data_IF_091435383933
#
_entry.id   IF_091435383933
#
_cell.length_a   1.000
_cell.length_b   1.000
_cell.length_c   1.000
_cell.angle_alpha   90.00
_cell.angle_beta   90.00
_cell.angle_gamma   90.00
#
_symmetry.space_group_name_H-M   'P 1'
#
loop_
_entity.id
_entity.type
_entity.pdbx_description
1 polymer ?
#
# COMPACT_ATOMS: atom_id res chain seq x y z
N UNK A 1 14.59 -36.16 -4.18
CA UNK A 1 13.76 -36.44 -3.90
C UNK A 1 12.81 -35.48 -3.87
N UNK A 2 11.50 -35.69 -5.02
CA UNK A 2 10.75 -34.74 -5.18
C UNK A 2 9.41 -34.59 -4.36
N UNK A 3 8.25 -33.46 -4.63
CA UNK A 3 7.48 -33.49 -3.67
C UNK A 3 6.79 -34.96 -3.89
N UNK A 4 6.61 -35.31 -2.54
CA UNK A 4 5.54 -36.20 -2.79
C UNK A 4 3.92 -36.27 -2.05
N UNK A 5 3.48 -35.01 -1.54
CA UNK A 5 2.39 -34.58 -1.01
C UNK A 5 1.88 -33.14 -1.46
N UNK A 6 0.26 -32.86 -1.97
CA UNK A 6 -0.06 -31.86 -2.43
C UNK A 6 -1.21 -31.75 -1.08
N UNK A 7 -1.48 -30.83 -0.40
CA UNK A 7 -2.69 -30.50 0.53
C UNK A 7 -3.32 -29.02 0.60
N UNK A 8 -4.55 -29.10 0.85
CA UNK A 8 -5.26 -27.57 1.27
C UNK A 8 -5.25 -27.17 2.68
N UNK A 9 -5.13 -26.11 3.16
CA UNK A 9 -5.13 -25.98 4.21
C UNK A 9 -4.12 -26.51 5.60
N UNK A 10 -2.81 -26.64 5.00
CA UNK A 10 -1.62 -26.83 6.30
C UNK A 10 -0.59 -27.81 5.76
N UNK A 11 0.32 -27.71 6.07
CA UNK A 11 1.39 -28.25 5.25
C UNK A 11 1.99 -30.32 6.39
N UNK A 12 2.05 -31.51 5.32
CA UNK A 12 2.10 -31.96 5.75
C UNK A 12 3.89 -32.38 6.30
N UNK A 13 4.07 -32.48 7.75
CA UNK A 13 5.44 -33.01 8.07
C UNK A 13 5.70 -33.79 8.67
N UNK A 14 6.90 -34.84 8.60
CA UNK A 14 6.63 -35.85 9.48
C UNK A 14 5.39 -36.87 9.43
N UNK A 15 4.85 -37.15 8.93
CA UNK A 15 3.12 -37.73 8.59
C UNK A 15 2.02 -36.59 9.27
N UNK A 16 2.19 -35.62 10.05
CA UNK A 16 1.18 -34.78 10.63
C UNK A 16 1.36 -33.56 9.83
N UNK A 17 0.14 -33.41 10.08
CA UNK A 17 -0.63 -31.76 9.88
C UNK A 17 0.28 -30.99 10.56
N UNK A 18 1.17 -29.68 10.00
CA UNK A 18 1.46 -28.58 10.75
C UNK A 18 0.55 -27.32 9.71
N UNK A 19 0.86 -26.74 10.49
CA UNK A 19 0.08 -25.11 10.27
C UNK A 19 -1.67 -25.23 9.61
N UNK A 20 -2.50 -25.88 10.35
CA UNK A 20 -3.21 -26.48 9.87
C UNK A 20 -4.66 -24.67 10.12
N UNK A 21 -5.08 -24.40 9.38
CA UNK A 21 -5.78 -23.71 8.38
C UNK A 21 -7.39 -23.53 8.96
N UNK A 22 -7.87 -22.26 9.80
CA UNK A 22 -9.18 -22.59 10.20
C UNK A 22 -10.22 -21.39 9.26
N UNK A 23 -11.21 -22.11 8.55
CA UNK A 23 -11.72 -20.75 7.66
C UNK A 23 -12.03 -21.91 6.77
N UNK A 24 -12.82 -20.64 5.46
CA UNK A 24 -12.94 -21.38 4.51
C UNK A 24 -12.66 -21.06 3.36
N UNK A 25 -11.74 -21.75 2.36
CA UNK A 25 -11.14 -21.28 1.19
C UNK A 25 -12.09 -20.93 0.10
N UNK A 26 -12.42 -20.21 0.50
CA UNK A 26 -13.58 -19.52 -1.20
C UNK A 26 -12.90 -20.10 -2.32
N UNK A 27 -11.97 -19.97 -2.86
CA UNK A 27 -11.77 -20.24 -3.92
C UNK A 27 -9.82 -20.58 -4.24
N UNK A 28 -9.09 -21.36 -5.06
CA UNK A 28 -7.91 -21.79 -4.85
C UNK A 28 -7.96 -22.28 -6.31
N UNK A 29 -6.47 -21.82 -7.30
CA UNK A 29 -6.09 -22.00 -8.12
C UNK A 29 -4.74 -22.42 -8.29
N UNK A 30 -4.33 -23.33 -8.63
CA UNK A 30 -3.01 -23.80 -9.28
C UNK A 30 -2.48 -23.45 -10.45
N UNK A 31 -1.53 -23.22 -10.71
CA UNK A 31 -0.70 -23.09 -11.86
C UNK A 31 0.86 -23.68 -12.09
N UNK A 32 0.97 -23.68 -13.04
CA UNK A 32 2.50 -25.00 -13.13
C UNK A 32 3.58 -23.60 -13.92
N UNK A 33 3.43 -22.81 -14.18
CA UNK A 33 3.88 -21.70 -14.62
C UNK A 33 4.05 -20.47 -13.84
N UNK A 34 5.11 -19.29 -13.57
CA UNK A 34 5.15 -17.90 -12.98
C UNK A 34 3.70 -17.48 -13.78
N UNK A 35 2.91 -16.70 -13.20
CA UNK A 35 2.36 -15.69 -13.82
C UNK A 35 2.94 -14.58 -13.62
N UNK A 36 2.57 -13.40 -14.53
CA UNK A 36 3.23 -12.34 -14.77
C UNK A 36 2.21 -11.24 -13.98
N UNK A 37 3.11 -10.14 -13.06
CA UNK A 37 2.78 -9.12 -11.83
C UNK A 37 1.12 -8.52 -11.85
N UNK A 38 0.67 -7.98 -13.39
CA UNK A 38 -0.52 -7.64 -13.74
C UNK A 38 -1.67 -8.59 -13.52
N UNK A 39 -1.30 -9.76 -14.19
CA UNK A 39 -2.35 -10.57 -13.87
C UNK A 39 -2.73 -11.47 -12.63
N UNK A 40 -1.86 -11.17 -12.00
CA UNK A 40 -1.61 -11.77 -10.34
C UNK A 40 -2.22 -10.95 -9.27
N UNK A 41 -2.22 -9.03 -10.04
CA UNK A 41 -2.91 -7.73 -9.06
C UNK A 41 -4.01 -7.88 -9.55
N UNK A 42 -4.51 -8.37 -11.00
CA UNK A 42 -6.06 -8.12 -11.06
C UNK A 42 -6.89 -9.61 -10.51
N UNK A 43 -6.24 -10.65 -10.62
CA UNK A 43 -6.76 -12.06 -10.19
C UNK A 43 -6.76 -11.42 -8.62
N UNK A 44 -6.50 -10.90 -7.82
CA UNK A 44 -6.17 -10.28 -6.20
C UNK A 44 -7.36 -9.22 -6.10
N UNK A 45 -7.38 -8.35 -7.07
CA UNK A 45 -8.24 -7.17 -6.91
C UNK A 45 -9.54 -7.90 -6.23
N UNK A 46 -10.24 -7.38 -4.98
CA UNK A 46 -11.65 -7.34 -4.36
C UNK A 46 -12.01 -6.23 -3.74
N UNK A 47 -13.04 -6.50 -3.13
CA UNK A 47 -13.59 -4.93 -2.52
C UNK A 47 -12.61 -4.65 -1.26
N UNK A 48 -11.97 -5.12 -0.56
CA UNK A 48 -11.19 -4.69 0.05
C UNK A 48 -10.10 -3.81 -0.45
N UNK A 49 -9.40 -4.08 -1.80
CA UNK A 49 -8.80 -2.89 -2.39
C UNK A 49 -9.40 -2.01 -2.86
N UNK A 50 -10.89 -1.55 -3.26
CA UNK A 50 -11.80 -0.45 -2.85
C UNK A 50 -12.06 0.28 -2.10
N UNK A 51 -11.27 0.24 -0.88
CA UNK A 51 -11.40 1.06 0.39
C UNK A 51 -9.68 1.54 0.62
N UNK A 52 -8.92 1.67 -0.24
CA UNK A 52 -7.49 2.54 0.07
C UNK A 52 -8.07 3.66 -1.12
N UNK A 53 -7.88 5.25 -1.19
CA UNK A 53 -7.79 6.60 -1.04
C UNK A 53 -6.64 6.81 -1.83
N UNK A 54 -5.65 6.61 -1.25
CA UNK A 54 -4.01 6.67 -1.77
C UNK A 54 -3.74 5.19 -1.90
N UNK A 55 -3.15 4.97 -3.19
CA UNK A 55 -1.72 3.99 -3.34
C UNK A 55 -0.94 3.82 -3.83
N UNK A 56 -0.45 2.92 -3.70
CA UNK A 56 1.60 2.83 -4.03
C UNK A 56 1.33 3.62 -5.10
N UNK A 57 2.25 4.60 -6.15
CA UNK A 57 2.54 5.16 -6.81
C UNK A 57 1.15 5.61 -7.48
N UNK A 58 0.25 6.43 -7.01
CA UNK A 58 -0.81 6.96 -7.63
C UNK A 58 -0.25 8.71 -8.06
N UNK A 59 -0.88 9.31 -8.43
CA UNK A 59 -1.43 10.95 -8.77
C UNK A 59 0.04 11.44 -7.68
N UNK A 60 0.22 11.31 -6.79
CA UNK A 60 1.23 11.66 -5.65
C UNK A 60 2.61 11.29 -6.10
N UNK A 61 2.82 9.94 -6.58
CA UNK A 61 4.40 9.74 -6.70
C UNK A 61 5.24 8.91 -5.66
N UNK A 62 4.28 8.41 -4.82
CA UNK A 62 4.63 8.41 -3.69
C UNK A 62 4.51 6.72 -3.27
N UNK A 63 5.10 5.79 -2.55
CA UNK A 63 4.87 4.63 -2.63
C UNK A 63 4.40 4.28 -1.22
N UNK A 64 4.21 5.31 -0.11
CA UNK A 64 4.05 5.59 1.45
C UNK A 64 3.19 6.53 1.77
N UNK A 65 2.27 6.29 2.48
CA UNK A 65 1.25 7.14 3.28
C UNK A 65 1.43 7.18 4.73
N UNK A 66 0.91 8.02 5.37
CA UNK A 66 1.07 8.23 7.12
C UNK A 66 0.12 9.29 7.24
N UNK A 67 -0.34 9.11 8.46
CA UNK A 67 -1.24 10.43 9.14
C UNK A 67 -2.97 10.83 8.46
N UNK A 68 -3.20 9.93 8.35
CA UNK A 68 -4.58 10.47 7.44
C UNK A 68 -6.00 11.20 8.28
N UNK A 69 -6.25 12.09 7.47
CA UNK A 69 -7.02 13.39 8.45
C UNK A 69 -8.66 13.22 6.86
N UNK A 70 -9.45 13.21 7.89
CA UNK A 70 -10.77 13.30 7.38
C UNK A 70 -11.38 14.32 8.08
N UNK A 71 -12.03 15.24 7.34
CA UNK A 71 -12.94 16.22 7.43
C UNK A 71 -14.17 16.24 6.12
N UNK A 72 -15.65 16.67 7.28
CA UNK A 72 -16.60 16.80 6.25
C UNK A 72 -17.35 18.26 6.53
N UNK A 73 -16.69 19.26 5.24
CA UNK A 73 -17.14 20.78 5.08
C UNK A 73 -18.83 20.39 5.04
N UNK A 74 -19.49 21.53 5.29
CA UNK A 74 -20.86 22.28 5.37
C UNK A 74 -21.84 21.94 4.00
N UNK A 75 -21.16 21.61 3.21
CA UNK A 75 -21.51 21.74 1.48
C UNK A 75 -21.52 19.82 1.11
N UNK A 76 -21.28 19.07 2.33
CA UNK A 76 -21.44 17.94 2.14
C UNK A 76 -20.53 17.28 1.71
N UNK A 77 -19.20 17.70 1.24
CA UNK A 77 -18.10 17.13 0.47
C UNK A 77 -17.70 16.71 1.83
N UNK A 78 -16.95 15.49 1.40
CA UNK A 78 -16.17 14.79 2.52
C UNK A 78 -14.44 14.56 1.78
N UNK A 79 -13.62 15.54 2.60
CA UNK A 79 -12.49 16.22 2.27
C UNK A 79 -11.49 15.36 3.18
N UNK A 80 -10.05 14.73 2.50
CA UNK A 80 -9.26 13.84 3.34
C UNK A 80 -7.39 14.53 2.81
N UNK A 81 -6.69 14.56 3.62
CA UNK A 81 -5.37 14.91 3.58
C UNK A 81 -4.51 13.75 4.21
N UNK A 82 -3.51 13.27 3.75
CA UNK A 82 -1.98 12.43 4.21
C UNK A 82 -1.07 13.27 3.62
N UNK A 83 -0.28 12.77 4.87
CA UNK A 83 1.14 12.35 4.23
C UNK A 83 1.64 11.34 3.37
N UNK A 84 2.20 12.19 1.99
CA UNK A 84 2.66 10.87 1.05
C UNK A 84 4.27 11.25 1.58
N UNK A 85 4.86 9.71 1.54
CA UNK A 85 6.44 9.94 2.05
C UNK A 85 7.26 9.27 1.06
N UNK A 86 8.09 9.58 0.83
CA UNK A 86 9.09 9.39 -0.61
C UNK A 86 9.89 8.14 -0.26
N UNK A 87 10.98 8.53 1.00
CA UNK A 87 11.73 7.65 1.55
C UNK A 87 11.04 6.69 2.85
N UNK A 88 10.56 5.73 2.43
CA UNK A 88 9.49 4.81 3.01
C UNK A 88 8.59 5.62 4.44
N UNK A 89 8.13 4.78 5.46
CA UNK A 89 7.58 5.27 6.44
C UNK A 89 8.21 6.01 7.40
N UNK A 90 9.29 6.61 7.19
CA UNK A 90 9.86 7.86 8.30
C UNK A 90 9.29 8.48 8.55
N UNK A 91 9.70 9.32 10.33
CA UNK A 91 9.36 10.46 10.87
C UNK A 91 10.04 11.32 9.97
N UNK A 92 11.65 11.23 10.13
CA UNK A 92 12.64 12.01 9.96
C UNK A 92 13.36 10.96 9.55
N UNK A 93 15.22 11.25 8.94
CA UNK A 93 14.64 12.19 7.91
C UNK A 93 13.94 11.72 6.81
N UNK A 94 13.09 12.58 5.95
CA UNK A 94 12.63 11.99 5.05
C UNK A 94 12.25 13.31 4.08
N UNK A 95 11.56 12.49 2.68
CA UNK A 95 10.84 14.07 1.83
C UNK A 95 9.36 13.61 1.85
N UNK A 96 8.59 14.57 2.19
CA UNK A 96 7.12 14.47 2.93
C UNK A 96 6.00 15.40 2.00
N UNK A 97 6.05 14.87 1.46
CA UNK A 97 4.32 16.07 1.09
C UNK A 97 2.85 15.72 1.49
N UNK A 98 2.12 17.24 1.75
CA UNK A 98 1.13 16.60 2.09
C UNK A 98 -0.03 16.57 0.57
N UNK A 99 -0.81 15.50 0.69
CA UNK A 99 -1.44 15.16 -0.69
C UNK A 99 -2.96 14.98 -0.27
N UNK A 100 -4.15 15.56 -0.64
CA UNK A 100 -5.26 15.54 -0.30
C UNK A 100 -6.01 14.81 -1.78
N UNK A 101 -7.62 14.26 -1.47
CA UNK A 101 -8.37 13.91 -2.06
C UNK A 101 -10.15 13.98 -1.29
N UNK A 102 -10.80 14.18 -2.41
CA UNK A 102 -12.27 14.35 -1.95
C UNK A 102 -13.44 13.49 -2.22
N UNK A 103 -14.53 13.39 -1.57
CA UNK A 103 -15.59 12.90 -1.92
C UNK A 103 -17.09 13.19 -2.05
N UNK A 104 -17.86 13.91 -3.44
CA UNK A 104 -18.91 14.67 -3.04
C UNK A 104 -20.01 13.38 -3.42
N UNK A 105 -20.00 12.10 -2.82
CA UNK A 105 -20.56 11.07 -2.69
C UNK A 105 -20.84 10.35 -1.42
N UNK A 106 -20.29 10.97 -0.53
CA UNK A 106 -20.26 10.30 1.19
C UNK A 106 -19.62 9.19 0.99
N UNK A 107 -17.96 9.45 0.58
CA UNK A 107 -16.89 8.52 0.44
C UNK A 107 -17.14 7.34 -0.31
N UNK A 108 -17.86 6.98 -1.45
CA UNK A 108 -18.01 6.00 -1.90
C UNK A 108 -17.10 6.06 -3.38
N UNK A 109 -16.98 7.38 -3.81
CA UNK A 109 -16.09 7.41 -5.02
C UNK A 109 -15.03 8.85 -4.31
N UNK A 110 -13.69 8.43 -4.89
CA UNK A 110 -12.62 9.91 -4.38
C UNK A 110 -12.00 10.22 -5.74
N UNK A 111 -11.25 11.22 -5.77
CA UNK A 111 -10.74 12.23 -6.73
C UNK A 111 -9.44 11.58 -7.09
N UNK A 112 -8.71 11.39 -7.90
CA UNK A 112 -7.22 11.40 -8.06
C UNK A 112 -6.56 12.22 -7.23
N UNK A 113 -5.42 11.96 -6.00
CA UNK A 113 -4.76 12.81 -5.47
C UNK A 113 -4.06 14.00 -5.59
N UNK A 114 -4.06 15.43 -5.04
CA UNK A 114 -3.19 16.58 -5.41
C UNK A 114 -1.99 16.13 -4.44
N UNK A 115 -0.91 16.68 -4.62
CA UNK A 115 0.28 17.44 -3.94
C UNK A 115 -0.77 18.64 -3.51
N UNK A 116 -0.35 19.26 -2.36
CA UNK A 116 -1.42 20.33 -1.73
C UNK A 116 -0.27 21.60 -0.89
N UNK A 117 0.56 20.63 -0.35
CA UNK A 117 1.97 21.20 0.21
C UNK A 117 2.84 20.57 -0.54
N UNK A 118 4.09 21.04 -1.16
CA UNK A 118 5.07 20.09 -1.63
C UNK A 118 6.30 21.07 -2.28
N UNK A 119 7.95 20.03 -1.51
CA UNK A 119 8.75 20.63 -2.32
C UNK A 119 9.20 20.08 -3.36
N UNK A 120 10.19 20.69 -3.90
CA UNK A 120 10.00 20.06 -5.69
C UNK A 120 11.97 20.51 -5.61
N UNK A 121 13.12 20.47 -4.20
CA UNK A 121 14.00 20.32 -3.58
C UNK A 121 14.50 18.79 -4.27
N UNK A 122 13.59 17.74 -4.07
CA UNK A 122 13.79 16.58 -4.36
C UNK A 122 12.71 16.15 -5.44
N UNK A 123 12.74 15.01 -6.19
CA UNK A 123 11.16 15.04 -6.91
C UNK A 123 10.40 13.96 -6.16
N UNK A 124 8.82 13.99 -6.63
CA UNK A 124 7.91 13.40 -5.97
C UNK A 124 8.00 12.01 -6.84
N UNK A 125 8.83 11.41 -6.35
CA UNK A 125 8.85 9.86 -7.47
C UNK A 125 8.92 8.80 -6.39
N UNK A 126 8.33 7.56 -6.82
CA UNK A 126 7.72 6.37 -6.15
C UNK A 126 9.35 5.46 -5.89
N UNK A 127 9.90 5.18 -4.70
CA UNK A 127 10.96 4.46 -4.58
C UNK A 127 10.72 3.33 -3.36
N UNK A 128 11.46 2.23 -4.29
CA UNK A 128 10.91 1.11 -3.30
C UNK A 128 12.10 0.87 -1.88
N UNK A 129 11.53 1.40 -0.65
CA UNK A 129 12.49 1.19 0.12
C UNK A 129 12.58 -0.15 0.99
N UNK A 130 13.96 0.12 1.38
CA UNK A 130 14.39 -1.57 1.74
C UNK A 130 14.12 -1.70 2.99
N UNK A 131 13.64 -3.24 3.12
CA UNK A 131 12.70 -3.63 4.48
C UNK A 131 13.72 -4.54 5.43
N UNK A 132 15.06 -4.70 4.87
CA UNK A 132 15.63 -5.80 5.62
C UNK A 132 16.64 -4.86 6.79
N UNK A 133 16.74 -5.78 7.31
CA UNK A 133 17.52 -5.13 8.83
C UNK A 133 19.07 -4.32 8.27
N UNK A 134 19.33 -3.05 8.22
CA UNK A 134 20.33 -2.68 7.93
C UNK A 134 19.79 -1.73 7.00
N UNK A 135 19.10 -2.35 5.96
CA UNK A 135 18.90 -1.43 4.93
C UNK A 135 17.19 -0.57 5.29
N UNK A 136 16.84 -0.35 6.02
CA UNK A 136 15.54 -0.12 6.93
C UNK A 136 15.42 1.26 7.33
N UNK A 137 16.59 1.32 8.08
CA UNK A 137 17.30 2.70 8.73
C UNK A 137 17.79 3.35 7.89
N UNK A 138 18.07 3.19 6.34
CA UNK A 138 18.41 4.75 5.12
C UNK A 138 17.35 6.01 5.60
N UNK A 139 17.53 6.69 5.20
CA UNK A 139 17.07 7.94 5.40
C UNK A 139 17.23 8.47 4.07
N UNK A 140 16.12 9.63 3.41
CA UNK A 140 16.48 11.24 2.81
C UNK A 140 16.64 11.72 3.74
N UNK A 141 17.93 12.24 3.75
CA UNK A 141 18.49 13.13 4.48
C UNK A 141 18.48 14.53 4.11
N UNK A 142 18.55 15.08 2.75
CA UNK A 142 18.70 16.10 2.18
C UNK A 142 17.27 17.42 1.97
N UNK A 143 16.28 16.40 2.16
CA UNK A 143 14.89 16.96 1.47
C UNK A 143 14.05 17.98 2.41
N UNK A 144 13.59 18.88 1.99
CA UNK A 144 12.46 19.91 2.44
C UNK A 144 11.50 19.10 2.77
N UNK A 145 10.61 19.44 3.84
CA UNK A 145 9.35 18.58 4.02
C UNK A 145 8.41 18.82 4.48
N UNK A 146 7.00 18.86 4.32
CA UNK A 146 5.59 19.45 5.05
C UNK A 146 4.88 17.88 5.72
N UNK A 147 5.32 18.19 7.49
CA UNK A 147 4.90 16.75 8.04
C UNK A 147 4.05 17.52 9.33
N UNK A 148 2.89 16.31 9.82
CA UNK A 148 2.61 15.82 11.10
C UNK A 148 1.58 15.02 11.35
#
# INVERSE_FOLDING_TARGET
KGIDYYRLGGVKRAGKTAFGFNGTLENIKFFNSALDEETVKKMTTNAVTGHLIYTANDTTGSNYFRIPVLYTFSNGRVFSSIDARYGGTHDFLNKINIATSYSDDNGKTWTKPKLTLAFDDFAPVPLEWPRDVGGRDLQISGGATYID
#
